data_IF_744288842774
#
_entry.id   IF_744288842774
#
_cell.length_a   1.000
_cell.length_b   1.000
_cell.length_c   1.000
_cell.angle_alpha   90.00
_cell.angle_beta   90.00
_cell.angle_gamma   90.00
#
_symmetry.space_group_name_H-M   'P 1'
#
loop_
_entity.id
_entity.type
_entity.pdbx_description
1 polymer ?
#
# COMPACT_ATOMS: atom_id res chain seq x y z
N UNK A 1 -6.28 4.09 31.46
CA UNK A 1 -5.81 3.22 30.99
C UNK A 1 -5.67 3.43 30.62
N UNK A 2 -5.71 4.13 30.42
CA UNK A 2 -5.46 3.55 29.63
C UNK A 2 -5.51 3.09 29.17
N UNK A 3 -5.93 3.30 29.37
CA UNK A 3 -6.03 2.91 28.47
C UNK A 3 -5.79 2.57 28.35
N UNK A 4 -5.70 2.61 28.34
CA UNK A 4 -5.82 2.24 28.03
C UNK A 4 -5.48 1.64 27.62
N UNK A 5 -5.10 1.42 27.91
CA UNK A 5 -4.55 0.49 27.30
C UNK A 5 -4.77 0.79 26.70
N UNK A 6 -5.35 0.16 26.87
CA UNK A 6 -5.78 -0.05 26.13
C UNK A 6 -5.65 -0.06 25.51
N UNK A 7 -5.69 0.23 25.96
CA UNK A 7 -6.08 0.64 25.18
C UNK A 7 -4.70 0.68 23.98
N UNK A 8 -4.14 0.43 24.84
CA UNK A 8 -2.83 0.31 23.51
C UNK A 8 -3.22 -0.65 22.64
N UNK A 9 -2.93 -0.47 21.26
CA UNK A 9 -3.07 -1.38 20.43
C UNK A 9 -1.84 -0.53 19.45
N UNK A 10 -0.96 -1.60 19.50
CA UNK A 10 -0.27 -1.50 18.17
C UNK A 10 -0.78 -0.52 16.89
N UNK A 11 -1.28 -1.38 16.57
CA UNK A 11 -1.75 -0.80 14.92
C UNK A 11 -2.72 0.67 15.17
N UNK A 12 -3.21 0.98 16.91
CA UNK A 12 -3.38 2.17 16.91
C UNK A 12 -2.62 3.13 16.85
N UNK A 13 -1.93 2.67 17.69
CA UNK A 13 0.02 3.62 17.88
C UNK A 13 0.34 4.60 16.09
N UNK A 14 -0.01 3.11 15.39
CA UNK A 14 0.48 3.54 14.00
C UNK A 14 -0.12 4.60 13.29
N UNK A 15 -1.32 4.99 13.48
CA UNK A 15 -2.65 5.93 13.08
C UNK A 15 -3.18 5.33 11.80
N UNK A 16 -3.43 3.92 12.25
CA UNK A 16 -4.27 3.75 11.58
C UNK A 16 -4.21 2.83 10.73
N UNK A 17 -3.13 2.26 10.74
CA UNK A 17 -2.13 1.49 9.64
C UNK A 17 -3.09 -0.03 10.05
N UNK A 18 -3.18 -0.84 8.84
CA UNK A 18 -4.35 -1.85 8.57
C UNK A 18 -2.80 -2.98 8.30
N UNK A 19 -2.47 -3.72 9.24
CA UNK A 19 -1.17 -4.69 8.84
C UNK A 19 -1.99 -5.85 8.10
N UNK A 20 -2.99 -6.14 8.43
CA UNK A 20 -3.76 -7.06 7.46
C UNK A 20 -4.08 -6.95 6.43
N UNK A 21 -4.29 -5.42 5.61
CA UNK A 21 -4.43 -5.51 4.54
C UNK A 21 -3.56 -4.84 3.68
N UNK A 22 -2.49 -4.03 4.70
CA UNK A 22 -1.34 -4.00 3.70
C UNK A 22 -0.46 -5.38 3.34
N UNK A 23 -0.57 -6.51 4.02
CA UNK A 23 -0.06 -7.66 3.76
C UNK A 23 -0.98 -8.12 2.21
N UNK A 24 -2.50 -8.28 2.33
CA UNK A 24 -3.33 -8.81 0.73
C UNK A 24 -2.35 -7.69 0.29
N UNK A 25 -2.25 -6.59 -0.18
CA UNK A 25 -1.77 -5.83 -1.23
C UNK A 25 -0.39 -5.85 -1.44
N UNK A 26 0.57 -6.53 -0.18
CA UNK A 26 1.98 -7.12 -1.09
C UNK A 26 1.65 -8.14 -1.39
N UNK A 27 0.93 -9.35 -1.46
CA UNK A 27 0.90 -10.48 -2.20
C UNK A 27 0.15 -10.25 -3.55
N UNK A 28 -0.60 -9.57 -3.27
CA UNK A 28 -1.16 -9.34 -4.60
C UNK A 28 -0.42 -8.50 -5.50
N UNK A 29 0.46 -7.67 -5.14
CA UNK A 29 1.65 -7.48 -5.99
C UNK A 29 2.75 -8.21 -6.33
N UNK A 30 2.73 -8.77 -5.57
CA UNK A 30 3.99 -10.26 -5.75
C UNK A 30 3.31 -11.13 -7.11
N UNK A 31 2.21 -11.62 -6.94
CA UNK A 31 1.43 -12.81 -7.72
C UNK A 31 0.85 -11.75 -9.16
N UNK A 32 1.32 -10.13 -9.54
CA UNK A 32 0.46 -9.24 -10.20
C UNK A 32 1.42 -9.62 -11.78
N UNK A 33 0.69 -8.87 -12.69
CA UNK A 33 1.34 -9.37 -14.30
C UNK A 33 1.88 -7.62 -14.56
N UNK A 34 1.66 -6.58 -13.18
CA UNK A 34 2.11 -5.25 -13.63
C UNK A 34 3.96 -5.40 -13.37
N UNK A 35 4.20 -4.30 -14.46
CA UNK A 35 5.98 -3.96 -15.51
C UNK A 35 6.57 -3.62 -14.08
N UNK A 36 5.79 -3.19 -13.52
CA UNK A 36 6.99 -2.36 -12.28
C UNK A 36 6.78 -2.83 -11.02
N UNK A 37 6.03 -4.19 -11.25
CA UNK A 37 5.98 -4.74 -9.41
C UNK A 37 7.28 -5.11 -8.57
N UNK A 38 7.93 -5.05 -9.28
CA UNK A 38 9.40 -5.63 -8.67
C UNK A 38 10.20 -4.42 -8.50
N UNK A 39 9.93 -2.97 -8.67
CA UNK A 39 10.30 -1.83 -8.70
C UNK A 39 9.50 -1.15 -7.67
N UNK A 40 8.48 -1.73 -6.95
CA UNK A 40 7.78 -0.38 -5.87
C UNK A 40 7.56 -1.76 -4.83
N UNK A 41 7.73 -0.83 -3.94
CA UNK A 41 7.80 -1.37 -1.82
C UNK A 41 6.54 -1.02 -1.68
N UNK A 42 5.61 -1.99 -1.12
CA UNK A 42 3.95 -1.51 -0.78
C UNK A 42 4.22 -1.43 0.50
N UNK A 43 3.62 -0.30 0.59
CA UNK A 43 3.76 0.39 2.24
C UNK A 43 2.97 0.32 2.75
N UNK A 44 2.26 1.01 3.92
CA UNK A 44 1.35 0.46 4.68
C UNK A 44 -0.43 0.93 4.13
N UNK A 45 -1.48 0.23 4.39
CA UNK A 45 -2.96 0.66 4.04
C UNK A 45 -3.19 1.38 5.34
N UNK A 46 -3.97 2.51 5.04
CA UNK A 46 -4.28 3.51 5.95
C UNK A 46 -5.36 3.72 5.48
N UNK A 47 -6.69 3.61 6.24
CA UNK A 47 -7.95 3.64 5.80
C UNK A 47 -8.37 2.86 4.22
N UNK A 48 -8.59 3.99 3.38
CA UNK A 48 -8.56 3.58 2.12
C UNK A 48 -7.69 3.87 1.06
N UNK A 49 -6.22 3.83 1.78
CA UNK A 49 -5.20 4.23 0.86
C UNK A 49 -4.25 3.66 1.34
N UNK A 50 -3.38 2.89 -0.10
CA UNK A 50 -2.10 2.18 -0.57
C UNK A 50 -0.95 3.44 -0.56
N UNK A 51 0.04 3.14 0.15
CA UNK A 51 1.15 4.01 -0.23
C UNK A 51 2.06 2.61 -0.92
N UNK A 52 2.69 3.24 -1.64
CA UNK A 52 3.88 2.36 -2.49
C UNK A 52 4.79 3.25 -2.93
N UNK A 53 5.84 2.87 -2.81
CA UNK A 53 7.52 3.17 -3.16
C UNK A 53 8.30 2.99 -3.92
N UNK A 54 8.48 3.86 -4.49
CA UNK A 54 9.60 3.86 -5.77
C UNK A 54 10.51 4.30 -5.61
N UNK A 55 11.81 4.41 -6.53
CA UNK A 55 13.06 5.19 -6.41
C UNK A 55 13.40 5.64 -7.46
N UNK A 56 12.24 6.03 -8.21
CA UNK A 56 12.90 6.95 -9.43
C UNK A 56 11.33 7.51 -9.86
N UNK A 57 11.35 8.55 -10.49
CA UNK A 57 9.84 9.33 -11.33
C UNK A 57 9.63 8.39 -12.55
N UNK A 58 10.58 7.78 -13.12
CA UNK A 58 9.61 7.14 -14.11
C UNK A 58 8.75 6.11 -14.07
N UNK A 59 9.23 5.36 -12.54
CA UNK A 59 8.40 3.94 -11.93
C UNK A 59 7.40 4.69 -11.62
N UNK A 60 7.09 6.21 -11.14
CA UNK A 60 6.10 6.59 -10.16
C UNK A 60 5.35 6.83 -11.42
N UNK A 61 5.24 7.57 -12.72
CA UNK A 61 4.62 7.57 -13.90
C UNK A 61 4.13 6.51 -14.22
N UNK A 62 4.56 5.75 -14.04
CA UNK A 62 3.84 4.60 -14.78
C UNK A 62 3.09 3.82 -14.03
N UNK A 63 3.37 3.81 -12.75
CA UNK A 63 2.34 3.31 -11.36
C UNK A 63 0.96 4.24 -11.62
N UNK A 64 1.31 5.78 -11.61
CA UNK A 64 0.34 6.54 -11.76
C UNK A 64 -0.78 6.73 -12.77
N UNK A 65 0.07 5.91 -13.99
CA UNK A 65 -1.11 5.71 -15.17
C UNK A 65 -1.54 4.45 -15.09
N UNK A 66 -1.69 3.36 -14.23
CA UNK A 66 -2.40 2.38 -14.13
C UNK A 66 -2.91 2.26 -12.79
N UNK A 67 -3.15 3.18 -11.98
CA UNK A 67 -3.55 3.37 -10.66
C UNK A 67 -5.01 2.80 -10.73
N UNK A 68 -5.77 3.17 -11.74
CA UNK A 68 -7.44 2.82 -11.91
C UNK A 68 -7.39 1.22 -11.88
N UNK A 69 -6.74 1.19 -13.28
CA UNK A 69 -6.51 -0.91 -13.39
C UNK A 69 -6.40 -1.29 -11.75
N UNK A 70 -5.12 -0.99 -11.20
CA UNK A 70 -4.66 -1.80 -10.14
C UNK A 70 -5.99 -1.71 -8.90
N UNK A 71 -5.98 -0.60 -8.61
CA UNK A 71 -7.61 -0.53 -7.90
C UNK A 71 -8.96 -1.92 -7.92
N UNK A 72 -9.01 -1.61 -9.17
CA UNK A 72 -10.02 -2.66 -9.91
C UNK A 72 -9.81 -4.00 -9.77
N UNK A 73 -8.42 -4.48 -9.90
CA UNK A 73 -7.75 -5.63 -9.99
C UNK A 73 -7.55 -5.99 -8.37
N UNK A 74 -7.61 -5.13 -7.49
CA UNK A 74 -6.85 -5.56 -5.88
C UNK A 74 -8.43 -5.80 -5.51
N UNK A 75 -9.70 -5.15 -5.52
CA UNK A 75 -10.69 -4.91 -5.14
C UNK A 75 -11.27 -7.24 -5.80
N UNK A 76 -11.01 -7.17 -7.52
CA UNK A 76 -11.33 -8.67 -7.32
C UNK A 76 -11.10 -9.78 -6.90
N UNK A 77 -9.58 -9.77 -7.06
CA UNK A 77 -8.72 -10.77 -6.63
C UNK A 77 -8.65 -10.58 -4.52
N UNK A 78 -9.18 -9.75 -4.56
CA UNK A 78 -8.95 -9.84 -2.38
C UNK A 78 -10.14 -9.03 -2.14
N UNK A 79 -10.60 -8.75 -2.77
CA UNK A 79 -12.20 -8.31 -2.37
C UNK A 79 -11.93 -6.98 -1.31
N UNK A 80 -10.59 -6.32 -1.23
CA UNK A 80 -10.00 -4.97 -0.82
C UNK A 80 -10.46 -4.00 -1.55
N UNK A 81 -11.49 -3.23 -1.01
CA UNK A 81 -11.71 -1.76 -1.39
C UNK A 81 -11.01 -0.72 -1.07
N UNK A 82 -10.26 0.03 -1.83
CA UNK A 82 -9.48 0.56 -1.70
C UNK A 82 -9.86 2.31 -2.89
N UNK A 83 -9.11 3.77 -2.33
CA UNK A 83 -9.58 4.44 -3.13
C UNK A 83 -8.80 5.27 -4.22
N UNK A 84 -7.47 4.97 -2.81
CA UNK A 84 -6.33 6.04 -3.27
C UNK A 84 -5.32 5.11 -3.15
N UNK A 85 -4.14 5.40 -4.23
CA UNK A 85 -2.71 5.32 -4.91
C UNK A 85 -1.85 6.20 -4.43
N UNK A 86 -1.15 6.16 -3.06
CA UNK A 86 0.13 7.10 -2.99
C UNK A 86 1.10 6.47 -3.08
N UNK A 87 1.74 7.41 -4.18
CA UNK A 87 3.03 6.85 -4.80
C UNK A 87 4.30 7.62 -4.61
N UNK A 88 4.61 7.38 -3.78
CA UNK A 88 6.12 8.59 -3.34
C UNK A 88 7.45 7.78 -3.62
N UNK A 89 8.18 8.69 -4.17
CA UNK A 89 9.78 8.37 -4.53
C UNK A 89 10.52 7.95 -2.97
N UNK A 90 10.73 7.15 -2.83
CA UNK A 90 11.64 7.08 -1.80
C UNK A 90 12.92 6.79 -2.03
N UNK A 91 14.32 8.02 -1.04
CA UNK A 91 15.83 7.74 -1.27
C UNK A 91 16.20 6.78 -0.06
N UNK A 92 16.00 5.52 -0.01
CA UNK A 92 16.19 4.75 1.15
C UNK A 92 17.80 5.00 0.99
N UNK A 93 18.36 4.68 0.11
CA UNK A 93 19.65 3.95 -0.49
C UNK A 93 20.73 4.77 -0.15
N UNK A 94 20.52 6.01 0.45
CA UNK A 94 21.57 6.58 1.10
C UNK A 94 22.31 6.95 1.97
#
# INVERSE_FOLDING_TARGET
MFSDPEKFDPEHNTLGINFKNSEKVKKFIENSNFTWKKAVISGPVTNDTITLYVDNPRVKKMVQLQTYQFLIELEKKTNLILKTVNVQISNTQQ
#
